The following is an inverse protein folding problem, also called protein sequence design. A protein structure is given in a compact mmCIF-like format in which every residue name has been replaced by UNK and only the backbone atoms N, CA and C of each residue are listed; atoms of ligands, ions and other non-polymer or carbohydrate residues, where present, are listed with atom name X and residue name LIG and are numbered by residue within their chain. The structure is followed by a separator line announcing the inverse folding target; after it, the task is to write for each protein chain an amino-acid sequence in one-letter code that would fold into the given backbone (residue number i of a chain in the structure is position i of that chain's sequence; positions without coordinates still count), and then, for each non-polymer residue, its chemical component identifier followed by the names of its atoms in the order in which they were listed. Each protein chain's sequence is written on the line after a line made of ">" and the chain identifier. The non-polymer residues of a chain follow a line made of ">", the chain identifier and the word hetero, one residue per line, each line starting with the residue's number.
data_IF_852435227683
#
_entry.id   IF_852435227683
#
_cell.length_a   1.000
_cell.length_b   1.000
_cell.length_c   1.000
_cell.angle_alpha   90.00
_cell.angle_beta   90.00
_cell.angle_gamma   90.00
#
_symmetry.space_group_name_H-M   'P 1'
#
loop_
_entity.id
_entity.type
_entity.pdbx_description
1 polymer ?
#
# COMPACT_ATOMS: atom_id res chain seq x y z
N UNK A 1 5.14 -10.83 14.16
CA UNK A 1 6.20 -10.46 13.83
C UNK A 1 7.01 -8.80 13.43
N UNK A 2 7.69 -7.94 14.33
CA UNK A 2 8.13 -6.97 14.10
C UNK A 2 8.97 -6.71 12.90
N UNK A 3 8.47 -5.28 12.12
CA UNK A 3 9.20 -4.99 10.80
C UNK A 3 10.66 -5.06 10.65
N UNK A 4 11.79 -5.18 10.18
CA UNK A 4 12.90 -4.98 10.04
C UNK A 4 13.62 -3.98 9.30
N UNK A 5 14.60 -3.44 9.54
CA UNK A 5 15.03 -2.24 8.31
C UNK A 5 15.06 -3.06 7.04
N UNK A 6 15.89 -4.44 6.76
CA UNK A 6 16.09 -4.51 5.55
C UNK A 6 14.74 -4.96 4.92
N UNK A 7 13.32 -5.56 5.80
CA UNK A 7 12.29 -6.23 5.50
C UNK A 7 11.88 -4.61 4.72
N UNK A 8 11.53 -3.75 5.05
CA UNK A 8 11.64 -2.12 4.97
C UNK A 8 11.88 -1.49 3.56
N UNK A 9 13.31 -1.64 3.67
CA UNK A 9 14.02 -1.56 2.16
C UNK A 9 14.03 -2.02 1.29
N UNK A 10 14.19 -3.56 1.60
CA UNK A 10 13.56 -4.46 0.32
C UNK A 10 12.51 -4.48 -0.12
N UNK A 11 11.29 -3.80 0.68
CA UNK A 11 10.07 -3.43 0.09
C UNK A 11 9.68 -2.87 -1.36
N UNK A 12 8.91 -2.98 -1.78
CA UNK A 12 8.51 -2.47 -3.43
C UNK A 12 7.09 -1.83 -3.13
N UNK A 13 6.64 -0.76 -2.37
CA UNK A 13 5.29 -0.22 -2.45
C UNK A 13 4.94 1.20 -3.80
N UNK A 14 6.15 0.73 -4.40
CA UNK A 14 5.95 1.67 -5.80
C UNK A 14 5.15 0.87 -6.65
N UNK A 15 5.05 -0.65 -6.53
CA UNK A 15 3.99 -1.54 -6.99
C UNK A 15 2.62 -1.30 -7.14
N UNK A 16 2.33 -0.57 -5.78
CA UNK A 16 1.30 -0.49 -5.24
C UNK A 16 0.30 0.93 -6.10
N UNK A 17 1.46 1.34 -7.09
CA UNK A 17 0.95 2.72 -7.53
C UNK A 17 0.52 2.00 -9.15
N UNK A 18 1.60 1.20 -9.79
CA UNK A 18 0.87 0.28 -10.84
C UNK A 18 0.05 -0.66 -10.70
N UNK A 19 -0.40 -1.11 -9.55
CA UNK A 19 -1.65 -1.92 -8.94
C UNK A 19 -2.88 -0.95 -8.85
N UNK A 20 -2.74 0.14 -8.72
CA UNK A 20 -4.16 1.09 -8.89
C UNK A 20 -4.14 1.64 -10.15
N UNK A 21 -3.28 1.92 -11.28
CA UNK A 21 -3.33 2.07 -12.75
C UNK A 21 -3.61 0.76 -13.02
N UNK A 22 -3.79 -0.74 -12.81
CA UNK A 22 -4.30 -1.48 -13.64
C UNK A 22 -5.59 -1.61 -13.09
N UNK A 23 -6.25 -1.42 -11.58
CA UNK A 23 -7.08 -1.61 -10.96
C UNK A 23 -8.20 -0.73 -11.94
N UNK A 24 -7.85 0.86 -12.40
CA UNK A 24 -7.95 1.70 -13.36
C UNK A 24 -8.90 1.54 -14.58
N UNK A 25 -7.82 1.03 -15.03
CA UNK A 25 -8.21 0.00 -16.54
C UNK A 25 -9.31 -1.15 -16.59
N UNK A 26 -8.98 -1.65 -15.61
CA UNK A 26 -9.81 -3.10 -15.28
C UNK A 26 -11.28 -2.32 -15.09
N UNK A 27 -11.64 -1.34 -14.24
CA UNK A 27 -12.97 -0.24 -14.38
C UNK A 27 -13.30 -0.39 -15.56
N UNK A 28 -12.77 0.65 -16.32
CA UNK A 28 -12.59 0.93 -17.80
C UNK A 28 -13.55 0.30 -18.27
N UNK A 29 -12.74 -1.05 -18.74
CA UNK A 29 -13.16 -2.26 -19.52
C UNK A 29 -14.51 -2.47 -18.97
N UNK A 30 -14.72 -2.92 -17.81
CA UNK A 30 -16.23 -3.27 -17.33
C UNK A 30 -17.12 -2.07 -17.61
N UNK A 31 -17.04 -0.63 -17.13
CA UNK A 31 -17.74 0.70 -18.11
C UNK A 31 -18.08 0.67 -19.59
N UNK A 32 -17.27 0.11 -20.36
CA UNK A 32 -17.08 0.15 -21.84
C UNK A 32 -17.81 -1.44 -22.17
N UNK A 33 -17.71 -2.80 -21.65
CA UNK A 33 -18.72 -3.95 -21.85
C UNK A 33 -20.12 -3.21 -21.16
N UNK A 34 -20.45 -2.82 -20.06
CA UNK A 34 -21.67 -2.50 -19.44
C UNK A 34 -22.35 -1.38 -21.01
N UNK A 35 -21.70 -0.14 -21.48
CA UNK A 35 -22.21 0.73 -22.07
C UNK A 35 -22.49 -0.41 -23.44
N UNK A 36 -21.82 -0.88 -23.99
CA UNK A 36 -22.05 -1.86 -25.17
C UNK A 36 -22.74 -2.65 -25.01
N UNK A 37 -23.45 -3.20 -23.88
CA UNK A 37 -24.32 -4.24 -23.55
C UNK A 37 -25.20 -3.67 -23.59
N UNK A 38 -25.33 -2.38 -23.04
CA UNK A 38 -27.04 -1.49 -23.00
C UNK A 38 -27.51 -0.96 -24.22
N UNK A 39 -26.53 -0.91 -25.43
CA UNK A 39 -26.84 -0.55 -26.89
C UNK A 39 -27.49 -1.68 -27.35
N UNK A 40 -26.98 -2.81 -26.93
CA UNK A 40 -27.22 -4.20 -27.83
C UNK A 40 -28.53 -4.02 -27.43
N UNK A 41 -28.64 -4.31 -26.06
CA UNK A 41 -30.50 -4.92 -25.34
C UNK A 41 -31.40 -3.80 -25.98
N UNK A 42 -30.73 -2.57 -26.12
CA UNK A 42 -31.94 -1.41 -26.95
C UNK A 42 -32.20 -2.01 -28.12
N UNK A 43 -31.06 -2.11 -29.01
CA UNK A 43 -31.59 -2.53 -30.22
C UNK A 43 -31.75 -3.82 -30.29
N UNK A 44 -31.83 -4.46 -29.35
CA UNK A 44 -33.08 -5.91 -29.09
C UNK A 44 -34.21 -5.84 -29.46
N UNK A 45 -34.51 -5.14 -28.60
CA UNK A 45 -36.12 -4.32 -28.00
C UNK A 45 -36.76 -3.79 -28.78
N UNK A 46 -36.11 -3.15 -30.19
CA UNK A 46 -36.84 -2.70 -30.98
C UNK A 46 -37.78 -3.08 -31.55
N UNK A 47 -37.26 -4.67 -32.06
CA UNK A 47 -37.91 -5.44 -33.14
C UNK A 47 -37.97 -6.80 -32.03
N UNK A 48 -37.61 -7.07 -30.71
CA UNK A 48 -38.18 -8.25 -30.34
C UNK A 48 -39.14 -7.93 -29.15
N UNK A 49 -40.38 -7.68 -29.58
CA UNK A 49 -41.27 -7.81 -28.76
C UNK A 49 -41.66 -8.93 -27.94
N UNK A 50 -42.26 -9.17 -26.54
CA UNK A 50 -43.16 -9.98 -25.84
C UNK A 50 -43.11 -10.69 -24.91
N UNK A 51 -43.22 -11.75 -23.98
CA UNK A 51 -42.69 -11.84 -22.28
C UNK A 51 -41.40 -12.56 -22.68
N UNK A 52 -40.49 -13.52 -23.17
CA UNK A 52 -39.49 -13.69 -23.77
C UNK A 52 -38.27 -12.64 -23.55
N UNK A 53 -38.68 -11.47 -24.36
CA UNK A 53 -37.70 -10.37 -24.83
C UNK A 53 -37.73 -10.06 -23.17
N UNK A 54 -39.19 -9.86 -22.39
CA UNK A 54 -39.33 -8.80 -21.13
C UNK A 54 -38.69 -9.63 -20.75
N UNK A 55 -38.57 -11.17 -20.08
CA UNK A 55 -37.66 -12.18 -19.49
C UNK A 55 -36.09 -11.69 -19.32
N UNK A 56 -35.81 -11.73 -20.85
CA UNK A 56 -34.32 -11.54 -20.63
C UNK A 56 -33.84 -9.97 -20.96
N UNK A 57 -34.58 -9.21 -20.53
CA UNK A 57 -34.39 -8.01 -20.21
C UNK A 57 -34.42 -7.51 -18.99
N UNK A 58 -35.15 -8.41 -18.06
CA UNK A 58 -34.45 -8.66 -16.84
C UNK A 58 -33.76 -8.84 -15.94
N UNK A 59 -32.83 -10.31 -16.52
CA UNK A 59 -31.92 -11.13 -16.25
C UNK A 59 -30.72 -10.20 -16.67
N UNK A 60 -31.00 -9.23 -17.85
CA UNK A 60 -29.96 -8.49 -18.36
C UNK A 60 -29.64 -7.91 -17.71
N UNK A 61 -30.70 -7.17 -17.04
CA UNK A 61 -30.63 -5.80 -15.99
C UNK A 61 -29.49 -6.50 -15.00
N UNK A 62 -30.04 -7.64 -14.20
CA UNK A 62 -29.75 -7.68 -13.21
C UNK A 62 -28.21 -8.55 -13.30
N UNK A 63 -27.49 -8.78 -14.76
CA UNK A 63 -26.22 -9.03 -15.04
C UNK A 63 -25.39 -7.51 -14.39
N UNK A 64 -25.93 -6.31 -15.55
CA UNK A 64 -25.70 -4.87 -15.36
C UNK A 64 -25.63 -5.05 -13.89
N UNK A 65 -26.07 -5.13 -13.35
CA UNK A 65 -26.58 -4.93 -11.51
C UNK A 65 -24.80 -5.34 -11.32
N UNK A 66 -24.72 -6.65 -11.65
CA UNK A 66 -23.10 -7.30 -10.80
C UNK A 66 -22.32 -6.71 -11.41
N UNK A 67 -22.33 -6.22 -13.03
CA UNK A 67 -20.64 -5.93 -13.39
C UNK A 67 -20.78 -4.15 -12.54
N UNK A 68 -21.48 -3.44 -12.71
CA UNK A 68 -21.61 -1.85 -11.82
C UNK A 68 -21.00 -2.42 -10.47
N UNK A 69 -21.47 -3.13 -9.84
CA UNK A 69 -20.54 -3.69 -8.46
C UNK A 69 -19.33 -3.70 -8.71
N UNK A 70 -19.35 -4.64 -9.44
CA UNK A 70 -17.73 -5.08 -9.51
C UNK A 70 -16.85 -3.96 -10.07
N UNK A 71 -17.25 -2.99 -11.04
CA UNK A 71 -16.23 -1.77 -11.89
C UNK A 71 -15.97 -1.04 -10.13
N UNK A 72 -17.43 -0.23 -9.26
CA UNK A 72 -17.19 -0.04 -8.42
C UNK A 72 -16.20 -0.60 -7.35
N UNK A 73 -16.15 -1.52 -7.23
CA UNK A 73 -15.12 -1.72 -6.14
C UNK A 73 -13.44 -2.29 -6.98
N UNK A 74 -13.54 -2.19 -7.95
CA UNK A 74 -11.40 -1.68 -8.74
C UNK A 74 -11.49 -0.73 -8.75
N UNK A 75 -12.96 0.65 -8.95
CA UNK A 75 -12.61 1.97 -7.88
C UNK A 75 -11.95 2.20 -6.65
N UNK A 76 -12.63 1.31 -5.97
CA UNK A 76 -12.28 2.12 -4.41
C UNK A 76 -11.15 0.89 -4.55
N UNK A 77 -10.71 -0.22 -4.69
CA UNK A 77 -9.44 -0.35 -4.96
C UNK A 77 -8.00 0.36 -5.23
N UNK A 78 -8.44 0.95 -6.58
CA UNK A 78 -7.88 1.97 -7.38
C UNK A 78 -7.35 3.40 -6.53
N UNK A 79 -8.51 3.99 -5.44
CA UNK A 79 -8.34 4.92 -4.63
C UNK A 79 -7.55 4.71 -3.58
N UNK A 80 -7.63 3.24 -2.46
CA UNK A 80 -6.90 3.00 -1.73
C UNK A 80 -5.67 2.45 -2.17
N UNK A 81 -5.05 2.36 -3.15
CA UNK A 81 -3.89 1.40 -3.54
C UNK A 81 -3.04 3.43 -3.81
N UNK A 82 -3.22 4.21 -4.76
CA UNK A 82 -3.40 5.20 -5.10
C UNK A 82 -3.10 6.49 -4.04
N UNK A 83 -3.65 6.49 -3.12
CA UNK A 83 -3.61 7.09 -1.44
C UNK A 83 -2.27 6.67 -0.11
N UNK A 84 -2.21 5.34 -0.35
CA UNK A 84 -1.85 4.51 0.54
C UNK A 84 -0.40 4.01 0.15
N UNK A 85 -0.09 3.70 -1.43
CA UNK A 85 1.38 3.98 -1.78
C UNK A 85 2.29 4.51 -1.90
N UNK A 86 1.88 6.09 -1.72
CA UNK A 86 2.66 7.16 -1.56
C UNK A 86 3.23 7.31 -0.48
N UNK A 87 2.54 6.84 0.72
CA UNK A 87 3.02 6.87 2.01
C UNK A 87 4.09 6.21 2.19
N UNK A 88 3.76 4.82 1.97
CA UNK A 88 5.07 3.66 2.02
C UNK A 88 6.01 3.89 1.51
N UNK A 89 6.07 4.48 0.12
CA UNK A 89 7.13 4.95 -0.44
C UNK A 89 8.37 6.00 0.51
N UNK A 90 7.20 7.42 0.93
CA UNK A 90 7.98 8.17 1.81
C UNK A 90 8.21 7.26 3.05
N UNK A 91 7.73 6.72 3.91
CA UNK A 91 8.19 5.86 4.60
C UNK A 91 9.11 5.08 4.49
N UNK A 92 9.44 4.60 4.05
CA UNK A 92 10.58 3.60 3.13
C UNK A 92 11.78 4.42 3.10
N UNK A 93 11.87 5.66 2.26
CA UNK A 93 13.12 6.39 1.79
C UNK A 93 13.15 7.41 2.97
N UNK A 94 12.43 7.55 4.24
CA UNK A 94 12.67 8.37 5.31
C UNK A 94 13.75 7.52 6.34
N UNK A 95 13.16 6.15 6.40
CA UNK A 95 13.56 5.25 6.80
C UNK A 95 14.78 4.96 6.56
N UNK A 96 15.73 4.69 5.21
CA UNK A 96 16.31 4.57 4.13
C UNK A 96 17.70 5.66 4.84
N UNK A 97 17.29 7.03 4.65
CA UNK A 97 18.12 8.29 5.22
C UNK A 97 18.23 7.80 5.89
N UNK A 98 17.43 7.69 7.30
CA UNK A 98 17.65 8.04 8.69
C UNK A 98 19.10 6.55 8.75
N UNK A 99 18.64 5.58 7.94
CA UNK A 99 19.95 4.64 8.55
C UNK A 99 21.16 4.31 7.50
N UNK A 100 20.99 5.30 6.55
CA UNK A 100 21.89 5.55 6.00
C UNK A 100 22.61 6.56 6.47
N UNK A 101 22.45 7.78 7.08
CA UNK A 101 22.77 9.09 7.68
C UNK A 101 23.78 8.55 9.73
N UNK A 102 22.94 6.95 10.41
CA UNK A 102 23.18 6.87 11.49
C UNK A 102 24.36 5.57 10.66
N UNK A 103 24.65 4.98 9.80
CA UNK A 103 25.72 4.08 9.55
C UNK A 103 26.98 4.94 9.31
N UNK A 104 26.78 6.41 8.78
CA UNK A 104 28.31 6.90 8.67
C UNK A 104 28.96 6.56 10.35
N UNK A 105 28.49 6.72 11.64
CA UNK A 105 29.28 6.80 12.63
C UNK A 105 28.46 5.50 13.80
N UNK A 106 27.54 4.84 13.38
CA UNK A 106 26.95 4.15 14.21
C UNK A 106 26.59 2.37 13.24
N UNK A 107 26.71 1.54 14.16
CA UNK A 107 26.13 0.36 13.32
C UNK A 107 24.64 -0.07 14.21
N UNK A 108 23.73 -0.22 12.93
CA UNK A 108 22.31 -0.50 12.90
C UNK A 108 21.95 -1.50 12.89
N UNK A 109 21.65 -2.36 13.77
CA UNK A 109 20.79 -3.86 13.25
C UNK A 109 19.57 -3.68 12.53
N UNK A 110 19.30 -5.11 12.32
CA UNK A 110 17.70 -5.25 11.58
C UNK A 110 16.60 -4.86 12.32
N UNK A 111 16.67 -5.56 13.62
CA UNK A 111 15.07 -4.57 14.37
C UNK A 111 15.49 -3.13 14.79
N UNK A 112 16.39 -2.53 14.48
CA UNK A 112 16.53 -0.81 15.20
C UNK A 112 17.14 -0.36 15.65
N UNK A 113 17.70 -1.43 16.78
CA UNK A 113 18.59 -1.19 17.62
C UNK A 113 20.00 -0.20 17.26
N UNK A 114 20.65 0.33 17.81
CA UNK A 114 21.74 1.34 17.31
C UNK A 114 23.21 1.17 18.21
N UNK A 115 24.22 0.83 18.04
CA UNK A 115 24.92 0.82 18.58
C UNK A 115 26.49 1.67 17.93
N UNK A 116 27.77 1.72 19.24
CA UNK A 116 28.16 3.17 18.63
C UNK A 116 29.58 1.78 17.66
N UNK A 117 29.59 2.59 16.65
CA UNK A 117 30.74 2.29 15.55
C UNK A 117 32.04 2.20 15.80
N UNK A 118 32.39 0.85 15.65
CA UNK A 118 34.52 1.07 15.88
C UNK A 118 34.93 2.48 16.27
N UNK A 119 34.77 3.59 15.35
CA UNK A 119 35.70 4.61 15.99
C UNK A 119 35.01 5.45 16.87
N UNK A 120 33.60 5.59 17.08
CA UNK A 120 33.07 5.90 18.43
C UNK A 120 33.34 4.77 19.31
N UNK A 121 33.13 4.47 19.21
CA UNK A 121 33.74 3.42 20.36
C UNK A 121 34.51 3.36 20.98
N UNK A 122 35.86 3.77 20.13
CA UNK A 122 37.53 4.12 20.77
C UNK A 122 37.33 5.48 21.08
N UNK A 123 36.30 6.44 20.78
CA UNK A 123 36.23 7.35 21.18
C UNK A 123 35.83 7.74 22.73
N UNK A 124 34.84 7.05 22.74
CA UNK A 124 33.87 6.77 24.19
C UNK A 124 35.09 5.78 25.21
N UNK A 125 35.72 4.80 24.80
CA UNK A 125 36.52 4.48 25.51
C UNK A 125 37.63 5.30 26.09
N UNK A 126 37.98 6.48 25.11
CA UNK A 126 39.34 7.26 25.60
C UNK A 126 38.81 8.40 26.27
N UNK A 127 37.17 8.96 26.32
CA UNK A 127 36.81 9.59 26.68
C UNK A 127 35.32 9.64 27.45
N UNK A 128 35.71 8.77 28.81
CA UNK A 128 34.67 8.43 29.50
C UNK A 128 33.58 9.47 29.92
N UNK A 129 33.46 10.97 30.06
CA UNK A 129 32.92 11.88 30.16
C UNK A 129 31.64 12.52 28.97
N UNK A 130 32.30 12.16 28.18
CA UNK A 130 31.63 11.67 27.04
C UNK A 130 30.23 10.93 26.73
N UNK A 131 30.72 9.50 27.87
CA UNK A 131 29.96 8.41 27.45
C UNK A 131 28.52 8.53 27.54
N UNK A 132 27.88 9.53 28.39
CA UNK A 132 26.43 9.87 28.45
C UNK A 132 25.83 10.74 27.48
N UNK A 133 26.40 11.78 26.61
CA UNK A 133 26.10 12.19 25.51
C UNK A 133 25.99 11.47 24.43
N UNK A 134 27.21 10.68 24.20
CA UNK A 134 26.75 9.31 22.85
C UNK A 134 25.59 8.96 23.12
N UNK A 135 25.45 8.11 24.32
CA UNK A 135 24.31 7.41 24.80
C UNK A 135 23.47 8.11 24.65
N UNK A 136 22.73 9.23 24.93
CA UNK A 136 21.64 10.09 24.88
C UNK A 136 21.60 10.07 23.41
N UNK A 137 22.30 10.58 21.95
CA UNK A 137 22.15 10.68 20.89
C UNK A 137 21.75 9.10 20.24
N UNK A 138 22.46 8.04 20.60
CA UNK A 138 21.76 7.14 20.62
C UNK A 138 20.83 6.08 20.61
N UNK A 139 20.12 6.94 21.83
CA UNK A 139 18.80 6.44 22.17
C UNK A 139 17.83 7.76 21.07
N UNK A 140 18.15 9.02 20.74
CA UNK A 140 17.52 9.32 19.86
C UNK A 140 17.23 8.97 18.47
N UNK A 141 18.29 8.50 18.10
CA UNK A 141 18.61 7.56 16.62
C UNK A 141 17.81 6.32 16.40
N UNK A 142 17.76 5.62 17.47
CA UNK A 142 17.28 4.71 17.74
C UNK A 142 16.19 4.36 18.00
N UNK A 143 15.41 5.39 18.69
CA UNK A 143 13.49 5.84 18.98
C UNK A 143 13.46 6.63 17.47
N UNK A 144 14.06 7.03 16.49
CA UNK A 144 13.95 7.66 15.45
C UNK A 144 13.56 6.59 14.53
N UNK A 145 14.44 5.33 14.08
CA UNK A 145 14.36 4.29 13.40
C UNK A 145 13.41 3.60 14.26
N UNK A 146 13.24 2.78 14.98
CA UNK A 146 11.98 2.29 15.45
C UNK A 146 10.66 2.97 15.50
N UNK A 147 10.55 4.59 15.22
CA UNK A 147 9.36 5.23 14.92
C UNK A 147 9.04 4.42 13.50
N UNK A 148 9.66 4.96 12.77
CA UNK A 148 9.49 4.94 11.17
C UNK A 148 9.53 3.38 10.85
N UNK A 149 9.89 2.08 11.18
CA UNK A 149 9.28 0.78 11.38
C UNK A 149 7.83 1.04 11.82
N UNK A 150 7.99 1.24 13.09
CA UNK A 150 6.41 0.92 13.58
C UNK A 150 5.46 1.88 12.49
N UNK A 151 5.72 2.94 11.86
CA UNK A 151 4.95 3.72 11.43
C UNK A 151 4.53 2.90 9.64
N UNK A 152 5.39 2.36 9.15
CA UNK A 152 5.75 1.55 8.07
C UNK A 152 4.59 0.03 8.33
N UNK A 153 4.82 -0.50 9.39
CA UNK A 153 4.00 -1.95 9.80
C UNK A 153 2.63 -1.35 10.13
N UNK A 154 2.39 -0.19 10.82
CA UNK A 154 1.10 0.62 10.61
C UNK A 154 0.18 0.31 9.68
N UNK A 155 0.81 1.79 8.90
CA UNK A 155 0.51 1.73 7.14
C UNK A 155 0.64 0.67 6.46
N UNK A 156 1.23 -0.09 6.29
CA UNK A 156 1.18 -1.50 5.44
C UNK A 156 -0.12 -2.60 6.07
N UNK A 157 -0.46 -2.47 7.48
CA UNK A 157 -1.19 -3.02 7.99
C UNK A 157 -2.83 -2.57 7.36
N UNK A 158 -2.64 -1.38 7.52
CA UNK A 158 -3.59 -0.55 7.48
C UNK A 158 -4.16 -0.85 5.42
N UNK A 159 -3.38 -0.98 4.85
CA UNK A 159 -3.22 -1.05 3.71
C UNK A 159 -3.61 -2.22 3.10
N UNK A 160 -3.45 -3.24 3.57
CA UNK A 160 -3.74 -4.81 3.68
C UNK A 160 -5.21 -4.82 4.08
N UNK A 161 -5.61 -4.00 5.03
CA UNK A 161 -7.19 -4.87 5.71
C UNK A 161 -7.60 -4.23 4.85
N UNK A 162 -7.68 -3.11 4.54
CA UNK A 162 -8.37 -1.95 3.43
C UNK A 162 -8.58 -2.74 2.08
N UNK A 163 -7.68 -3.69 1.61
CA UNK A 163 -7.76 -4.30 0.58
C UNK A 163 -8.63 -5.62 0.59
N UNK A 164 -8.14 -6.17 1.56
CA UNK A 164 -9.10 -7.30 2.27
C UNK A 164 -10.96 -7.16 2.30
N UNK A 165 -11.00 -5.93 2.95
CA UNK A 165 -12.32 -5.84 3.41
C UNK A 165 -13.06 -5.18 1.69
N UNK A 166 -12.23 -4.47 0.46
CA UNK A 166 -12.83 -4.88 -0.90
C UNK A 166 -13.46 -6.44 -1.17
N UNK A 167 -11.69 -6.68 -0.82
CA UNK A 167 -12.47 -8.25 -1.17
C UNK A 167 -13.72 -9.24 -0.99
N UNK A 168 -13.63 -8.39 0.24
CA UNK A 168 -15.16 -9.39 1.03
C UNK A 168 -16.17 -9.08 0.55
N UNK A 169 -16.07 -7.96 -0.11
CA UNK A 169 -17.47 -7.08 -0.53
C UNK A 169 -17.56 -7.80 -1.82
N UNK A 170 -16.35 -8.47 -2.45
CA UNK A 170 -16.94 -9.25 -3.49
C UNK A 170 -17.37 -10.54 -3.52
N UNK A 171 -17.44 -11.43 -2.49
CA UNK A 171 -17.73 -12.59 -2.00
C UNK A 171 -18.81 -13.09 -1.10
#
# INVERSE_FOLDING_TARGET
>A
MAYTVSKVRNSKPDLLNAASGDAEQSALRVDAQITQGREQMDTLREDWIGTASDAAGKQYGELIGYQQTYRDQLRALKKVLAERGPKLVELRSQLDTAVNDAEGRWDVADDGSVSPGFWLAWYVFTNPAEALRIEAMRIEIECNIKLLLAQFEAEDLATGNAIRQIGRELA
#
